data_IF_838240184540
#
_entry.id   IF_838240184540
#
_cell.length_a   1.000
_cell.length_b   1.000
_cell.length_c   1.000
_cell.angle_alpha   90.00
_cell.angle_beta   90.00
_cell.angle_gamma   90.00
#
_symmetry.space_group_name_H-M   'P 1'
#
loop_
_entity.id
_entity.type
_entity.pdbx_description
1 polymer ?
#
# COMPACT_ATOMS: atom_id res chain seq x y z
N UNK A 1 16.10 0.84 -11.80
CA UNK A 1 14.59 0.78 -11.93
C UNK A 1 14.03 1.40 -13.45
N UNK A 2 13.35 1.05 -13.97
CA UNK A 2 12.88 1.59 -15.38
C UNK A 2 11.72 2.67 -15.16
N UNK A 3 12.50 4.32 -15.54
CA UNK A 3 12.07 5.17 -14.83
C UNK A 3 10.82 5.57 -15.57
N UNK A 4 10.29 5.07 -16.42
CA UNK A 4 9.39 5.35 -17.40
C UNK A 4 7.60 4.75 -16.44
N UNK A 5 7.81 3.71 -15.38
CA UNK A 5 6.70 3.12 -14.88
C UNK A 5 6.40 3.95 -14.23
N UNK A 6 7.11 4.50 -13.23
CA UNK A 6 7.21 5.65 -11.84
C UNK A 6 6.31 7.04 -12.36
N UNK A 7 6.59 7.67 -13.59
CA UNK A 7 6.47 8.24 -14.35
C UNK A 7 4.94 8.29 -14.50
N UNK A 8 4.87 6.87 -15.20
CA UNK A 8 3.23 6.92 -15.86
C UNK A 8 2.23 7.07 -14.72
N UNK A 9 2.53 6.23 -13.55
CA UNK A 9 1.94 6.29 -12.09
C UNK A 9 1.55 7.81 -11.80
N UNK A 10 2.91 8.94 -11.59
CA UNK A 10 2.63 10.07 -11.70
C UNK A 10 2.17 10.62 -12.37
N UNK A 11 1.69 10.45 -13.78
CA UNK A 11 0.59 10.66 -14.69
C UNK A 11 -0.95 10.98 -14.46
N UNK A 12 -0.54 8.95 -13.84
CA UNK A 12 -2.06 8.61 -13.06
C UNK A 12 -2.67 9.45 -12.47
N UNK A 13 -1.77 9.29 -11.06
CA UNK A 13 -2.54 10.14 -10.26
C UNK A 13 -2.11 11.29 -9.88
N UNK A 14 -1.61 12.20 -10.47
CA UNK A 14 -1.67 13.72 -10.79
C UNK A 14 -3.71 14.13 -11.82
N UNK A 15 -3.58 12.81 -12.77
CA UNK A 15 -5.06 13.45 -13.66
C UNK A 15 -6.36 13.02 -12.53
N UNK A 16 -5.87 11.96 -11.34
CA UNK A 16 -6.91 11.43 -10.49
C UNK A 16 -7.07 12.58 -9.46
N UNK A 17 -5.92 13.24 -9.12
CA UNK A 17 -6.03 14.34 -8.17
C UNK A 17 -6.06 15.60 -8.34
N UNK A 18 -6.49 16.01 -9.43
CA UNK A 18 -6.43 17.54 -10.47
C UNK A 18 -6.33 18.54 -9.51
N UNK A 19 -6.81 18.53 -8.32
CA UNK A 19 -6.56 20.02 -7.36
C UNK A 19 -5.48 20.28 -6.52
N UNK A 20 -4.99 19.47 -6.56
CA UNK A 20 -3.36 18.77 -5.87
C UNK A 20 -2.02 19.38 -6.72
N UNK A 21 -1.35 20.17 -6.81
CA UNK A 21 0.05 19.79 -7.59
C UNK A 21 0.52 18.89 -7.10
N UNK A 22 1.25 17.75 -7.69
CA UNK A 22 2.12 16.66 -7.45
C UNK A 22 3.65 17.08 -7.82
N UNK A 23 5.00 16.74 -7.26
CA UNK A 23 6.06 16.86 -7.53
C UNK A 23 6.55 14.94 -6.97
N UNK A 24 7.52 14.85 -7.71
CA UNK A 24 8.30 13.85 -7.25
C UNK A 24 9.37 14.07 -6.97
N UNK A 25 10.31 13.18 -5.75
CA UNK A 25 11.18 12.85 -4.99
C UNK A 25 12.79 13.51 -5.86
N UNK A 26 13.70 13.65 -5.19
CA UNK A 26 15.07 13.92 -5.59
C UNK A 26 15.51 12.69 -6.57
N UNK A 27 16.36 12.71 -7.87
CA UNK A 27 16.32 11.33 -8.70
C UNK A 27 17.71 11.07 -8.12
N UNK A 28 18.52 11.21 -7.11
CA UNK A 28 19.90 11.55 -6.90
C UNK A 28 20.37 9.87 -6.57
N UNK A 29 19.66 9.73 -6.04
CA UNK A 29 20.46 8.33 -5.53
C UNK A 29 19.93 6.74 -5.90
N UNK A 30 18.87 6.87 -6.95
CA UNK A 30 18.35 5.80 -8.03
C UNK A 30 17.46 4.63 -7.08
N UNK A 31 17.39 5.06 -5.64
CA UNK A 31 16.87 3.56 -4.89
C UNK A 31 15.37 4.28 -4.47
N UNK A 32 15.23 5.18 -4.06
CA UNK A 32 13.98 5.20 -3.67
C UNK A 32 13.20 6.68 -4.06
N UNK A 33 11.96 6.72 -5.05
CA UNK A 33 11.13 7.44 -5.62
C UNK A 33 9.73 7.14 -4.66
N UNK A 34 9.96 8.82 -4.66
CA UNK A 34 8.77 9.21 -3.75
C UNK A 34 7.56 10.23 -4.34
N UNK A 35 6.64 10.23 -4.16
CA UNK A 35 5.56 11.48 -4.57
C UNK A 35 5.35 12.14 -3.29
N UNK A 36 4.74 13.91 -3.11
CA UNK A 36 4.61 14.22 -2.50
C UNK A 36 3.77 15.41 -3.03
N UNK A 37 3.25 16.59 -1.89
CA UNK A 37 2.24 18.01 -2.59
C UNK A 37 3.08 19.18 -2.69
N UNK A 38 3.37 19.19 -3.72
CA UNK A 38 4.08 20.89 -4.29
C UNK A 38 3.88 21.31 -3.38
N UNK A 39 4.29 22.80 -2.85
CA UNK A 39 4.48 23.96 -1.73
C UNK A 39 4.01 23.73 -0.77
N UNK A 40 3.20 22.35 -0.07
CA UNK A 40 2.93 22.13 1.15
C UNK A 40 4.28 21.15 1.70
N UNK A 41 4.21 21.99 3.17
CA UNK A 41 4.79 21.00 4.14
C UNK A 41 3.90 20.80 5.50
N UNK A 42 4.48 19.69 5.83
CA UNK A 42 3.75 19.02 7.44
C UNK A 42 4.49 19.65 8.53
N UNK A 43 4.06 19.89 9.68
CA UNK A 43 5.01 20.05 10.83
C UNK A 43 3.63 19.57 12.28
N UNK A 44 4.23 19.13 13.52
CA UNK A 44 3.57 18.93 14.36
C UNK A 44 2.63 20.01 14.72
N UNK A 45 1.46 20.22 15.40
CA UNK A 45 0.97 21.10 16.06
C UNK A 45 1.09 22.27 17.48
N UNK A 46 0.95 23.28 17.10
CA UNK A 46 1.01 24.31 18.26
C UNK A 46 2.90 25.25 18.07
N UNK A 47 3.54 24.86 18.88
CA UNK A 47 4.54 25.61 19.11
C UNK A 47 5.98 24.70 17.64
N UNK A 48 5.58 23.63 17.65
CA UNK A 48 6.66 23.15 16.21
C UNK A 48 6.42 23.97 15.02
N UNK A 49 4.70 23.91 14.49
CA UNK A 49 4.49 24.86 13.71
C UNK A 49 4.51 26.37 13.56
N UNK A 50 4.51 26.98 14.63
CA UNK A 50 5.36 28.08 14.82
C UNK A 50 6.39 27.93 14.26
N UNK A 51 7.51 27.34 14.56
CA UNK A 51 9.03 27.21 15.16
C UNK A 51 9.36 27.23 12.95
N UNK A 52 8.42 26.43 12.72
CA UNK A 52 8.49 25.48 11.11
C UNK A 52 8.30 26.86 10.37
N UNK A 53 7.25 27.79 10.74
CA UNK A 53 6.57 28.82 10.05
C UNK A 53 7.51 30.06 9.63
N UNK A 54 7.74 30.79 11.37
CA UNK A 54 8.93 31.67 11.42
C UNK A 54 10.14 31.69 10.74
N UNK A 55 10.65 30.40 10.54
CA UNK A 55 11.98 29.74 9.93
C UNK A 55 11.96 29.71 8.45
N UNK A 56 10.87 29.27 8.00
CA UNK A 56 10.63 28.86 6.32
C UNK A 56 10.93 30.65 6.11
N UNK A 57 9.63 31.44 6.81
CA UNK A 57 9.27 33.04 6.51
C UNK A 57 10.68 33.45 6.46
N UNK A 58 11.65 33.41 7.31
CA UNK A 58 12.93 34.43 7.16
C UNK A 58 13.57 33.85 6.47
N UNK A 59 13.73 32.53 6.24
CA UNK A 59 14.26 31.46 4.74
C UNK A 59 14.49 32.11 3.70
N UNK A 60 12.67 32.78 3.41
CA UNK A 60 11.95 32.95 2.32
C UNK A 60 12.46 34.32 1.87
N UNK A 61 12.38 35.15 2.93
CA UNK A 61 12.62 37.16 3.05
C UNK A 61 14.42 36.78 2.49
N UNK A 62 14.79 35.99 3.42
CA UNK A 62 16.48 35.88 2.67
C UNK A 62 16.73 35.48 1.12
N UNK A 63 15.62 34.98 0.29
CA UNK A 63 16.53 33.74 -0.63
C UNK A 63 15.78 34.66 -1.87
N UNK A 64 16.39 34.87 -3.11
CA UNK A 64 16.04 35.36 -4.75
C UNK A 64 14.95 34.32 -5.02
N UNK A 65 13.58 35.01 -5.60
CA UNK A 65 12.81 34.20 -6.24
C UNK A 65 11.63 33.37 -5.31
N UNK A 66 11.81 33.56 -3.96
CA UNK A 66 10.98 32.69 -2.87
C UNK A 66 9.94 33.91 -2.57
N UNK A 67 8.60 33.68 -2.14
CA UNK A 67 7.77 35.10 -1.81
C UNK A 67 7.44 34.56 -0.26
N UNK A 68 7.99 35.11 0.57
CA UNK A 68 7.45 34.75 2.25
C UNK A 68 5.92 34.81 2.71
N UNK A 69 5.43 35.31 2.00
CA UNK A 69 4.05 35.36 2.09
C UNK A 69 2.77 34.64 1.42
N UNK A 70 3.34 33.70 0.93
CA UNK A 70 3.47 32.18 0.72
C UNK A 70 3.22 30.97 2.35
N UNK A 71 4.04 31.69 3.35
CA UNK A 71 4.35 30.77 4.18
C UNK A 71 2.87 30.78 4.93
N UNK A 72 1.75 29.99 4.96
CA UNK A 72 0.62 30.25 6.26
C UNK A 72 -0.04 28.65 6.41
N UNK A 73 -0.75 28.75 7.65
CA UNK A 73 -0.69 27.81 7.95
C UNK A 73 -2.32 27.16 7.26
N UNK A 74 -2.66 25.78 7.17
CA UNK A 74 -3.81 25.57 6.14
C UNK A 74 -4.55 24.29 7.44
N UNK A 75 -5.57 24.90 7.46
CA UNK A 75 -6.44 23.88 8.23
C UNK A 75 -6.37 24.40 9.96
N UNK A 76 -7.03 23.80 11.00
CA UNK A 76 -6.99 24.21 12.41
C UNK A 76 -5.88 24.45 13.38
N UNK A 77 -5.63 25.19 14.02
CA UNK A 77 -4.58 25.20 15.80
C UNK A 77 -3.97 23.97 15.99
N UNK A 78 -4.86 23.00 16.01
CA UNK A 78 -5.15 21.93 16.75
C UNK A 78 -6.23 20.58 15.95
N UNK A 79 -6.00 19.59 15.68
CA UNK A 79 -6.59 18.15 15.27
C UNK A 79 -6.48 16.88 15.98
N UNK A 80 -6.96 15.94 15.53
CA UNK A 80 -6.97 14.75 15.88
C UNK A 80 -5.58 14.03 15.34
N UNK A 81 -4.93 14.36 14.21
CA UNK A 81 -3.54 14.07 13.79
C UNK A 81 -2.64 14.59 14.52
N UNK A 82 -2.52 15.69 15.03
CA UNK A 82 -1.82 16.77 15.71
C UNK A 82 -0.40 16.90 14.67
N UNK A 83 -1.14 17.26 13.70
CA UNK A 83 -0.19 17.96 11.91
C UNK A 83 -0.95 19.03 11.40
N UNK A 84 -0.02 19.96 11.19
CA UNK A 84 -0.21 21.14 10.64
C UNK A 84 0.24 20.81 9.30
N UNK A 85 -0.95 21.79 8.24
CA UNK A 85 -0.35 22.11 6.93
C UNK A 85 0.12 23.28 6.82
N UNK A 86 1.37 23.30 6.23
CA UNK A 86 1.67 25.20 5.99
C UNK A 86 2.25 24.38 4.70
N UNK A 87 1.13 25.62 4.00
CA UNK A 87 1.70 26.19 2.28
C UNK A 87 2.82 27.10 2.74
N UNK A 88 3.65 27.20 1.43
CA UNK A 88 5.25 27.47 1.39
C UNK A 88 4.94 28.32 -0.12
N UNK A 89 4.07 28.37 -0.99
CA UNK A 89 4.52 28.25 -2.72
C UNK A 89 2.77 28.05 -3.13
N UNK A 90 3.29 28.97 -3.84
CA UNK A 90 1.90 28.55 -5.32
C UNK A 90 2.09 27.20 -5.88
N UNK A 91 1.08 25.94 -5.71
CA UNK A 91 1.19 24.83 -6.34
C UNK A 91 1.11 25.57 -7.81
N UNK A 92 0.30 25.96 -8.32
CA UNK A 92 0.12 26.46 -9.25
C UNK A 92 1.40 27.52 -10.30
N UNK A 93 2.55 27.77 -9.27
CA UNK A 93 3.44 28.83 -9.99
C UNK A 93 4.53 28.25 -9.50
N UNK A 94 5.49 28.29 -10.76
CA UNK A 94 7.18 28.39 -10.21
C UNK A 94 8.18 27.37 -10.10
N UNK A 95 9.05 27.09 -9.62
CA UNK A 95 9.49 25.88 -8.90
C UNK A 95 9.64 25.48 -7.93
N UNK A 96 9.81 23.98 -7.15
CA UNK A 96 8.94 23.34 -6.34
C UNK A 96 9.95 23.86 -4.74
N UNK A 97 9.10 24.95 -3.75
CA UNK A 97 9.45 25.59 -2.61
C UNK A 97 10.17 24.51 -1.38
N UNK A 98 9.47 23.08 -1.34
CA UNK A 98 9.48 22.29 -0.67
C UNK A 98 11.22 22.25 -0.15
N UNK A 99 11.91 21.97 -1.35
CA UNK A 99 13.50 21.79 -0.87
C UNK A 99 14.18 22.63 -0.05
N UNK A 100 13.53 23.59 -0.36
CA UNK A 100 13.88 25.05 -0.02
C UNK A 100 13.54 25.20 1.78
N UNK A 101 12.06 24.97 2.02
CA UNK A 101 11.82 24.66 3.50
C UNK A 101 12.20 23.80 4.54
N UNK A 102 12.78 22.65 3.82
CA UNK A 102 13.55 21.24 4.31
C UNK A 102 14.85 21.83 4.88
N UNK A 103 15.69 22.59 4.07
CA UNK A 103 17.09 22.71 4.06
C UNK A 103 17.19 24.21 5.05
N UNK A 104 15.88 25.14 5.41
CA UNK A 104 16.13 25.82 6.11
C UNK A 104 15.48 26.11 7.74
N UNK A 105 15.54 24.12 7.75
CA UNK A 105 15.22 23.83 9.24
C UNK A 105 16.46 22.75 9.21
N UNK A 106 17.10 22.09 8.48
CA UNK A 106 18.49 21.56 8.88
C UNK A 106 18.91 21.71 10.18
N UNK A 107 19.43 22.91 10.60
CA UNK A 107 20.34 23.52 11.51
C UNK A 107 19.64 23.64 12.87
N UNK A 108 18.45 23.97 12.83
CA UNK A 108 17.26 23.43 13.95
C UNK A 108 16.93 21.85 14.33
N UNK A 109 17.03 21.32 13.24
CA UNK A 109 16.50 20.06 13.44
C UNK A 109 17.85 18.69 14.06
N UNK A 110 19.28 19.50 13.61
CA UNK A 110 20.15 19.23 14.13
C UNK A 110 20.92 19.21 15.64
N UNK A 111 19.96 20.46 15.64
CA UNK A 111 20.48 20.84 17.45
C UNK A 111 19.36 20.47 18.18
N UNK A 112 17.83 19.95 17.63
CA UNK A 112 17.21 19.15 18.70
C UNK A 112 16.86 17.86 18.15
N UNK A 113 17.79 17.21 17.83
CA UNK A 113 17.77 15.96 17.76
C UNK A 113 17.17 15.44 16.65
N UNK A 114 15.66 15.72 16.68
CA UNK A 114 14.89 15.41 15.79
C UNK A 114 14.15 16.43 14.26
N UNK A 115 12.99 15.50 13.58
CA UNK A 115 12.69 16.36 12.84
C UNK A 115 11.79 16.89 13.22
N UNK A 116 11.65 18.24 12.48
CA UNK A 116 10.20 19.50 12.76
C UNK A 116 9.80 20.00 11.25
N UNK A 117 10.26 19.38 10.04
CA UNK A 117 9.32 19.57 9.08
C UNK A 117 9.34 18.65 8.06
N UNK A 118 7.92 17.76 7.48
CA UNK A 118 8.45 17.04 6.67
C UNK A 118 7.78 17.29 5.41
N UNK A 119 7.69 16.67 4.01
CA UNK A 119 7.15 16.59 2.82
C UNK A 119 5.49 16.00 3.50
N UNK A 120 4.08 16.64 2.23
CA UNK A 120 3.16 16.22 2.69
C UNK A 120 3.12 14.92 1.28
N UNK A 121 3.96 13.76 1.85
CA UNK A 121 3.89 12.70 1.18
C UNK A 121 2.25 12.17 0.29
N UNK A 122 2.62 10.89 -0.67
CA UNK A 122 1.44 10.41 -0.83
C UNK A 122 1.73 8.99 -0.47
N UNK A 123 1.07 8.94 0.11
CA UNK A 123 0.98 7.32 0.31
C UNK A 123 -0.34 6.38 -0.47
N UNK A 124 -0.02 5.19 -1.41
CA UNK A 124 -0.45 4.90 -2.10
C UNK A 124 0.05 2.76 -2.31
N UNK A 125 -1.43 2.29 -3.15
CA UNK A 125 -1.09 1.39 -2.86
C UNK A 125 -0.13 -0.05 -3.95
N UNK A 126 0.38 1.55 -4.87
CA UNK A 126 0.70 1.47 -6.28
C UNK A 126 2.36 1.41 -5.96
N UNK A 127 3.34 0.92 -5.70
CA UNK A 127 4.51 1.77 -5.50
C UNK A 127 5.46 1.91 -7.03
N UNK A 128 5.00 0.83 -8.22
CA UNK A 128 5.18 1.23 -9.54
C UNK A 128 4.51 1.17 -10.65
N UNK A 129 2.92 2.14 -10.65
CA UNK A 129 1.97 2.20 -11.03
C UNK A 129 0.93 0.86 -11.48
N UNK A 130 1.05 -0.24 -10.49
CA UNK A 130 0.40 -1.34 -9.74
C UNK A 130 0.52 -1.94 -8.97
N UNK A 131 -0.37 -2.71 -7.90
CA UNK A 131 0.65 -4.04 -7.36
C UNK A 131 1.47 -4.71 -8.59
N UNK A 132 2.59 -5.25 -8.21
CA UNK A 132 3.54 -5.69 -8.99
C UNK A 132 3.38 -5.94 -10.65
N UNK A 133 2.17 -6.79 -10.72
CA UNK A 133 1.48 -6.95 -11.97
C UNK A 133 -0.15 -6.28 -11.86
N UNK A 134 -0.74 -5.99 -13.61
CA UNK A 134 -1.93 -5.97 -13.11
C UNK A 134 -2.96 -7.13 -13.48
N UNK A 135 -4.29 -7.38 -12.60
CA UNK A 135 -5.23 -8.57 -12.90
C UNK A 135 -5.31 -9.40 -13.85
N UNK A 136 -5.14 -10.47 -13.83
CA UNK A 136 -5.31 -11.36 -15.02
C UNK A 136 -6.76 -12.30 -14.59
N UNK A 137 -7.94 -12.28 -15.51
CA UNK A 137 -8.90 -13.20 -15.21
C UNK A 137 -8.71 -14.57 -15.12
N UNK A 138 -9.23 -15.30 -13.89
CA UNK A 138 -9.72 -16.77 -13.68
C UNK A 138 -10.69 -16.94 -13.80
N UNK A 139 -11.14 -18.11 -14.49
CA UNK A 139 -12.25 -18.75 -14.64
C UNK A 139 -12.90 -18.99 -13.35
N UNK A 140 -13.94 -18.28 -13.28
CA UNK A 140 -14.99 -18.76 -11.77
C UNK A 140 -15.13 -20.21 -11.22
N UNK A 141 -14.80 -21.30 -11.75
CA UNK A 141 -14.68 -22.57 -11.23
C UNK A 141 -13.50 -23.35 -10.89
N UNK A 142 -12.25 -22.04 -10.88
CA UNK A 142 -10.97 -22.28 -10.28
C UNK A 142 -11.06 -22.26 -9.14
N UNK A 143 -10.29 -22.74 -8.04
CA UNK A 143 -10.62 -22.81 -6.25
C UNK A 143 -8.99 -21.30 -6.63
N UNK A 144 -10.04 -20.04 -5.51
CA UNK A 144 -9.09 -19.13 -4.93
C UNK A 144 -7.60 -20.24 -4.79
N UNK A 145 -6.87 -18.83 -4.28
CA UNK A 145 -5.11 -19.41 -4.17
C UNK A 145 -4.66 -18.46 -2.70
N UNK A 146 -4.35 -18.33 -1.85
CA UNK A 146 -4.89 -19.25 -1.14
C UNK A 146 -6.25 -19.98 -0.56
N UNK A 147 -6.63 -21.62 -1.20
CA UNK A 147 -8.10 -21.81 -1.00
C UNK A 147 -8.68 -21.71 0.61
N UNK A 148 -9.94 -21.51 0.54
CA UNK A 148 -10.32 -21.53 1.97
C UNK A 148 -10.16 -22.50 2.54
N UNK A 149 -9.73 -22.08 4.35
CA UNK A 149 -9.61 -23.04 4.80
C UNK A 149 -10.31 -23.68 5.83
N UNK A 150 -10.81 -24.81 6.51
CA UNK A 150 -11.44 -25.11 7.07
C UNK A 150 -11.83 -24.16 8.56
N UNK A 151 -12.94 -24.15 8.41
CA UNK A 151 -13.58 -23.37 9.41
C UNK A 151 -15.21 -23.27 9.80
N UNK A 152 -15.93 -22.78 10.76
CA UNK A 152 -17.03 -21.81 10.45
C UNK A 152 -16.93 -20.74 11.42
N UNK A 153 -18.01 -19.22 10.60
CA UNK A 153 -17.84 -18.36 11.37
C UNK A 153 -18.73 -18.61 12.57
N UNK A 154 -18.09 -17.97 13.58
CA UNK A 154 -18.16 -17.42 15.08
C UNK A 154 -18.65 -15.66 15.35
N UNK A 155 -19.64 -15.35 15.18
CA UNK A 155 -19.23 -14.11 15.87
C UNK A 155 -19.11 -13.70 17.16
N UNK A 156 -19.05 -14.45 18.28
CA UNK A 156 -18.94 -14.78 19.29
C UNK A 156 -16.97 -14.66 19.90
N UNK A 157 -16.23 -15.19 18.43
CA UNK A 157 -14.69 -15.50 18.20
C UNK A 157 -14.14 -14.93 17.21
N UNK A 158 -15.27 -14.38 16.17
CA UNK A 158 -14.46 -14.14 15.19
C UNK A 158 -13.53 -13.00 15.62
N UNK A 159 -12.83 -12.69 14.94
CA UNK A 159 -11.39 -11.44 14.81
C UNK A 159 -11.53 -10.14 13.56
N UNK A 160 -11.73 -9.46 14.32
CA UNK A 160 -11.92 -7.69 14.26
C UNK A 160 -11.06 -7.75 12.99
N UNK A 161 -11.37 -7.68 11.74
CA UNK A 161 -9.85 -6.72 10.81
C UNK A 161 -10.47 -5.97 10.03
N UNK A 162 -9.70 -4.70 10.19
CA UNK A 162 -10.14 -3.05 9.60
C UNK A 162 -8.61 -3.22 8.34
N UNK A 163 -9.51 -3.27 6.82
CA UNK A 163 -8.82 -3.62 5.67
C UNK A 163 -8.82 -1.91 5.40
N UNK A 164 -7.22 -1.17 5.48
CA UNK A 164 -7.47 -0.19 4.70
C UNK A 164 -7.17 0.06 3.26
N UNK A 165 -8.02 0.28 2.45
CA UNK A 165 -7.82 -0.08 0.93
C UNK A 165 -8.58 1.11 0.05
N UNK A 166 -8.91 0.57 -1.24
CA UNK A 166 -9.84 1.52 -2.20
C UNK A 166 -11.18 0.62 -1.85
N UNK A 167 -11.58 -0.04 -1.12
CA UNK A 167 -13.13 -0.04 -0.74
C UNK A 167 -13.59 -1.95 -1.35
N UNK A 168 -14.95 -1.60 -1.43
CA UNK A 168 -15.53 -2.77 -2.44
C UNK A 168 -16.29 -2.97 -3.33
N UNK A 169 -16.03 -3.58 -4.03
CA UNK A 169 -16.69 -3.71 -5.77
C UNK A 169 -18.65 -3.50 -5.00
N UNK A 170 -19.13 -3.21 -6.02
CA UNK A 170 -20.69 -3.34 -5.74
C UNK A 170 -21.36 -4.73 -5.89
N UNK A 171 -20.69 -6.36 -6.28
CA UNK A 171 -21.32 -7.32 -6.96
C UNK A 171 -20.41 -8.10 -5.78
N UNK A 172 -19.69 -7.86 -5.08
CA UNK A 172 -18.88 -8.21 -3.91
C UNK A 172 -19.62 -9.46 -3.00
N UNK A 173 -20.90 -9.12 -2.76
CA UNK A 173 -21.55 -10.24 -2.33
C UNK A 173 -22.09 -11.15 -3.03
N UNK A 174 -21.46 -11.61 -4.37
CA UNK A 174 -22.00 -12.82 -5.36
C UNK A 174 -20.96 -13.98 -4.74
N UNK A 175 -19.55 -12.66 -4.25
CA UNK A 175 -18.77 -14.39 -3.44
C UNK A 175 -19.23 -14.50 -2.05
N UNK A 176 -18.94 -15.92 -2.15
CA UNK A 176 -19.26 -16.45 -0.73
C UNK A 176 -18.33 -16.74 0.46
N UNK A 177 -16.91 -16.54 0.50
CA UNK A 177 -15.99 -16.11 1.28
C UNK A 177 -16.85 -14.99 1.95
N UNK A 178 -17.27 -14.08 1.03
CA UNK A 178 -17.09 -12.79 1.54
C UNK A 178 -18.38 -12.11 2.15
N UNK A 179 -19.39 -13.77 2.66
CA UNK A 179 -20.61 -13.21 3.79
C UNK A 179 -20.14 -12.75 4.62
N UNK A 180 -19.20 -12.01 5.58
CA UNK A 180 -18.74 -11.53 6.42
C UNK A 180 -17.93 -10.28 6.63
N UNK A 181 -18.16 -9.71 5.38
CA UNK A 181 -17.45 -8.87 4.63
C UNK A 181 -18.22 -7.45 4.22
N UNK A 182 -17.87 -6.48 5.04
CA UNK A 182 -18.97 -5.09 5.37
C UNK A 182 -17.71 -4.73 4.66
N UNK A 183 -18.39 -2.66 4.48
CA UNK A 183 -17.45 -1.77 4.03
C UNK A 183 -17.91 -1.00 3.33
N UNK A 184 -17.02 0.36 2.94
CA UNK A 184 -17.29 1.40 2.26
C UNK A 184 -17.24 0.53 0.54
N UNK A 185 -18.45 1.04 -0.15
CA UNK A 185 -18.40 0.74 -1.66
C UNK A 185 -17.19 1.61 -2.20
N UNK A 186 -16.63 1.05 -3.14
CA UNK A 186 -15.94 1.83 -4.61
C UNK A 186 -16.43 2.48 -5.17
N UNK A 187 -16.74 3.82 -5.49
CA UNK A 187 -17.76 5.08 -5.51
C UNK A 187 -17.60 4.83 -7.48
N UNK A 188 -16.78 4.60 -8.04
CA UNK A 188 -16.59 4.34 -9.70
C UNK A 188 -15.42 3.29 -9.63
N UNK A 189 -15.69 2.38 -10.24
CA UNK A 189 -15.31 0.89 -10.64
C UNK A 189 -14.88 1.32 -12.05
N UNK A 190 -15.72 1.37 -13.16
CA UNK A 190 -15.60 1.97 -14.02
C UNK A 190 -15.46 3.15 -14.98
N UNK A 191 -14.66 3.36 -16.30
CA UNK A 191 -14.73 4.57 -16.62
C UNK A 191 -15.90 4.51 -17.74
N UNK A 192 -15.90 5.59 -18.67
CA UNK A 192 -17.17 6.35 -19.07
C UNK A 192 -17.42 5.19 -20.07
N UNK A 193 -16.51 3.94 -20.70
CA UNK A 193 -16.96 2.99 -21.66
C UNK A 193 -17.30 1.90 -20.87
N UNK A 194 -17.59 2.08 -19.73
CA UNK A 194 -18.04 0.65 -18.70
C UNK A 194 -16.48 -0.02 -18.27
N UNK A 195 -15.30 -0.33 -19.27
CA UNK A 195 -14.04 -0.41 -18.97
C UNK A 195 -13.82 -0.64 -17.43
N UNK A 196 -13.20 -1.35 -16.43
CA UNK A 196 -12.91 -1.59 -14.73
C UNK A 196 -11.64 -0.34 -15.39
N UNK A 197 -11.61 0.53 -14.04
CA UNK A 197 -10.76 1.26 -13.78
C UNK A 197 -9.82 0.51 -13.30
N UNK A 198 -8.64 1.39 -13.58
CA UNK A 198 -6.88 0.86 -13.00
C UNK A 198 -6.94 0.53 -11.26
N UNK A 199 -6.86 -0.24 -10.35
CA UNK A 199 -6.99 -0.72 -9.02
C UNK A 199 -8.67 -0.77 -8.85
N UNK A 200 -9.38 -0.91 -9.56
CA UNK A 200 -10.43 -0.99 -8.86
C UNK A 200 -10.71 -2.69 -8.49
N UNK A 201 -11.19 -3.09 -7.70
CA UNK A 201 -11.19 -4.04 -6.74
C UNK A 201 -10.19 -4.36 -5.86
N UNK A 202 -9.08 -3.70 -5.70
CA UNK A 202 -8.14 -4.34 -4.56
C UNK A 202 -8.55 -4.39 -3.45
N UNK A 203 -9.13 -3.99 -2.79
CA UNK A 203 -9.94 -3.72 -1.58
C UNK A 203 -10.22 -5.18 -1.22
N UNK A 204 -11.84 -5.45 -2.54
CA UNK A 204 -12.35 -6.82 -2.42
C UNK A 204 -10.88 -8.08 -2.25
N UNK A 205 -10.35 -8.02 -3.45
CA UNK A 205 -9.05 -8.86 -3.43
C UNK A 205 -8.41 -9.22 -2.11
N UNK A 206 -8.05 -8.34 -1.60
CA UNK A 206 -7.29 -8.27 -0.02
C UNK A 206 -8.44 -9.10 0.54
N UNK A 207 -9.35 -8.58 0.84
CA UNK A 207 -10.55 -8.70 2.20
C UNK A 207 -11.23 -10.30 1.37
N UNK A 208 -10.83 -11.08 0.03
CA UNK A 208 -10.84 -12.52 -0.19
C UNK A 208 -10.18 -13.34 0.40
N UNK A 209 -8.77 -12.63 0.23
CA UNK A 209 -7.48 -13.74 0.77
C UNK A 209 -7.49 -13.54 2.46
N UNK A 210 -8.19 -12.36 3.19
CA UNK A 210 -8.16 -12.86 3.76
C UNK A 210 -9.33 -13.78 4.67
N UNK A 211 -10.48 -13.74 4.33
CA UNK A 211 -11.48 -14.36 4.58
C UNK A 211 -11.12 -16.13 4.01
N UNK A 212 -10.33 -15.97 2.89
CA UNK A 212 -9.89 -17.82 2.05
C UNK A 212 -8.75 -18.32 3.53
N UNK A 213 -8.29 -17.28 4.02
CA UNK A 213 -7.35 -17.72 5.18
C UNK A 213 -7.75 -17.90 6.31
N UNK A 214 -8.30 -17.05 6.59
CA UNK A 214 -9.69 -17.24 7.85
C UNK A 214 -11.01 -16.74 8.31
N UNK A 215 -11.55 -17.69 8.10
CA UNK A 215 -13.04 -18.41 7.84
C UNK A 215 -13.68 -17.28 9.16
N UNK A 216 -12.63 -17.52 9.98
CA UNK A 216 -13.64 -16.93 11.38
C UNK A 216 -13.23 -15.37 11.44
N UNK A 217 -13.28 -14.55 10.61
CA UNK A 217 -13.18 -13.02 10.77
C UNK A 217 -14.56 -12.16 10.45
N UNK A 218 -14.95 -11.05 10.45
CA UNK A 218 -15.37 -10.18 10.49
C UNK A 218 -14.51 -9.43 9.75
N UNK A 219 -14.83 -8.89 8.40
CA UNK A 219 -14.04 -7.82 7.68
C UNK A 219 -14.53 -6.63 7.79
N UNK A 220 -13.97 -5.53 7.86
CA UNK A 220 -14.72 -4.31 7.48
C UNK A 220 -13.49 -3.20 6.33
N UNK A 221 -13.79 -3.06 5.29
CA UNK A 221 -13.09 -2.66 4.15
C UNK A 221 -13.11 -1.12 4.24
N UNK A 222 -12.21 -0.12 4.39
CA UNK A 222 -12.46 1.46 4.66
C UNK A 222 -11.79 1.26 2.80
N UNK A 223 -12.68 2.83 2.86
CA UNK A 223 -12.04 3.33 1.10
C UNK A 223 -11.90 4.65 1.57
N UNK A 224 -10.56 4.34 1.85
CA UNK A 224 -9.55 5.79 2.20
C UNK A 224 -8.64 6.04 0.99
N UNK A 225 -8.34 5.88 0.02
CA UNK A 225 -7.67 5.79 -1.05
C UNK A 225 -8.40 5.72 -2.40
N UNK A 226 -9.48 6.18 -2.37
CA UNK A 226 -10.34 6.05 -3.64
C UNK A 226 -9.57 6.81 -5.09
N UNK A 227 -8.62 7.42 -4.63
CA UNK A 227 -8.36 8.13 -5.85
C UNK A 227 -6.88 7.78 -6.45
N UNK A 228 -7.31 6.97 -7.41
CA UNK A 228 -5.95 6.40 -8.09
C UNK A 228 -5.28 5.31 -6.58
N UNK A 229 -5.65 4.91 -5.86
CA UNK A 229 -5.19 4.13 -4.55
C UNK A 229 -4.44 5.03 -4.07
N UNK A 230 -4.34 6.26 -3.88
CA UNK A 230 -3.71 7.44 -3.11
C UNK A 230 -4.31 8.27 -2.22
N UNK A 231 -3.61 8.72 -1.11
CA UNK A 231 -3.96 9.51 -1.01
C UNK A 231 -2.81 10.49 -0.18
N UNK A 232 -2.98 12.01 0.73
CA UNK A 232 -1.87 12.22 1.15
C UNK A 232 -1.21 11.84 2.69
N UNK A 233 -0.41 11.90 3.04
CA UNK A 233 0.22 11.43 4.18
C UNK A 233 -0.52 12.44 5.63
N UNK A 234 -1.14 14.15 5.72
CA UNK A 234 -1.99 14.55 5.82
C UNK A 234 -3.57 14.10 6.27
N UNK A 235 -3.39 13.71 5.04
CA UNK A 235 -4.99 12.88 5.36
C UNK A 235 -5.26 11.64 5.78
N UNK A 236 -4.35 11.13 5.56
CA UNK A 236 -3.93 9.65 5.55
C UNK A 236 -4.23 9.39 6.95
N UNK A 237 -3.29 9.93 8.16
CA UNK A 237 -3.42 9.43 9.59
C UNK A 237 -5.18 9.92 9.90
N UNK A 238 -5.42 11.17 9.57
CA UNK A 238 -7.21 10.98 9.65
C UNK A 238 -8.24 10.65 9.53
N UNK A 239 -8.07 9.96 8.05
CA UNK A 239 -9.21 8.56 7.45
C UNK A 239 -8.82 7.29 8.82
N UNK A 240 -7.64 7.11 8.89
CA UNK A 240 -7.01 6.40 10.20
C UNK A 240 -7.64 6.57 11.37
N UNK A 241 -7.74 7.38 11.86
CA UNK A 241 -8.66 8.06 12.94
C UNK A 241 -10.00 8.13 12.91
N UNK A 242 -10.89 8.59 11.56
CA UNK A 242 -12.33 8.05 11.67
C UNK A 242 -12.83 6.63 11.50
N UNK A 243 -11.75 5.95 10.81
CA UNK A 243 -12.38 4.13 10.90
C UNK A 243 -12.45 3.73 12.27
N UNK A 244 -11.00 4.19 13.54
CA UNK A 244 -11.39 3.75 14.33
C UNK A 244 -11.99 4.31 15.77
N UNK A 245 -12.39 5.70 15.38
CA UNK A 245 -13.33 6.35 16.19
C UNK A 245 -14.83 5.61 15.72
N UNK A 246 -15.05 5.73 14.24
CA UNK A 246 -16.40 4.82 14.23
C UNK A 246 -16.59 3.25 14.31
N UNK A 247 -15.43 2.64 13.91
CA UNK A 247 -15.45 1.43 14.02
C UNK A 247 -15.42 0.95 15.89
N UNK A 248 -14.84 1.45 16.27
CA UNK A 248 -13.88 1.17 17.20
C UNK A 248 -12.28 0.24 16.83
N UNK A 249 -11.29 0.52 17.91
CA UNK A 249 -10.54 -0.62 17.42
C UNK A 249 -10.55 -1.85 16.98
N UNK A 250 -9.58 -2.51 16.01
CA UNK A 250 -9.81 -3.45 15.89
C UNK A 250 -8.78 -4.44 16.10
N UNK A 251 -9.25 -5.86 16.02
CA UNK A 251 -7.63 -7.00 16.32
C UNK A 251 -6.83 -6.77 15.40
N UNK A 252 -7.02 -6.69 14.28
CA UNK A 252 -5.91 -6.58 12.76
C UNK A 252 -6.24 -5.34 12.79
N UNK A 253 -5.16 -4.28 11.85
CA UNK A 253 -4.85 -3.74 10.82
C UNK A 253 -4.28 -4.25 9.36
N UNK A 254 -5.58 -4.20 8.22
CA UNK A 254 -4.17 -5.02 7.27
C UNK A 254 -4.20 -3.31 6.16
N UNK A 255 -3.11 -3.53 6.27
CA UNK A 255 -2.54 -2.30 5.65
C UNK A 255 -1.77 -2.61 4.28
N UNK A 256 -2.61 -2.40 3.21
CA UNK A 256 -1.69 -2.35 1.61
C UNK A 256 -0.96 -1.83 1.16
N UNK A 257 -0.61 -0.51 1.45
CA UNK A 257 -0.13 0.63 0.89
C UNK A 257 0.92 1.72 1.87
N UNK A 258 1.72 2.34 1.18
CA UNK A 258 2.75 3.34 1.81
C UNK A 258 3.46 3.69 1.25
N UNK A 259 4.27 4.19 1.37
CA UNK A 259 5.54 5.35 0.67
C UNK A 259 6.70 5.15 1.11
N UNK A 260 7.98 5.51 0.28
CA UNK A 260 9.09 6.04 0.98
C UNK A 260 9.76 6.94 1.37
N UNK A 261 10.38 7.59 1.97
CA UNK A 261 10.56 8.96 2.47
C UNK A 261 12.42 9.16 2.15
N UNK A 262 12.77 10.54 1.68
CA UNK A 262 14.26 10.55 2.02
C UNK A 262 14.71 10.26 3.45
N UNK A 263 16.04 9.32 3.41
CA UNK A 263 16.31 8.88 4.78
C UNK A 263 15.31 7.88 5.21
N UNK A 264 15.78 7.86 6.56
CA UNK A 264 14.99 6.68 7.33
C UNK A 264 14.11 7.27 8.69
N UNK A 265 13.54 8.42 8.05
CA UNK A 265 12.05 9.03 9.29
C UNK A 265 10.90 8.88 8.11
N UNK A 266 10.25 8.45 9.51
CA UNK A 266 9.01 8.08 9.31
C UNK A 266 8.00 9.30 8.37
N UNK A 267 6.74 9.11 8.40
CA UNK A 267 5.28 10.05 7.88
C UNK A 267 5.11 10.81 9.55
N UNK A 268 5.25 11.65 9.50
CA UNK A 268 4.71 13.06 10.46
C UNK A 268 3.38 13.01 10.72
N UNK A 269 2.57 12.83 9.22
CA UNK A 269 1.28 12.57 9.16
C UNK A 269 0.92 11.51 10.14
N UNK A 270 1.47 10.77 9.88
CA UNK A 270 1.25 9.52 11.24
C UNK A 270 1.66 8.75 12.80
N UNK A 271 2.52 10.02 12.98
CA UNK A 271 3.00 9.93 13.89
C UNK A 271 2.21 9.53 15.68
N UNK A 272 1.28 10.97 15.57
CA UNK A 272 0.10 10.91 16.30
C UNK A 272 -0.49 9.29 16.49
N UNK A 273 -0.71 8.61 15.51
CA UNK A 273 -1.74 7.98 15.17
C UNK A 273 -1.15 6.15 15.39
N UNK A 274 0.23 5.92 15.49
CA UNK A 274 1.20 5.41 15.57
C UNK A 274 1.06 5.11 17.16
N UNK A 275 1.60 5.89 17.72
CA UNK A 275 1.74 6.59 18.91
C UNK A 275 0.09 6.23 19.44
N UNK A 276 -0.69 6.48 19.36
CA UNK A 276 -2.15 5.55 20.02
C UNK A 276 -2.24 4.16 20.17
N UNK A 277 -1.59 3.81 18.66
CA UNK A 277 -1.84 2.69 17.94
C UNK A 277 -1.00 1.25 18.85
N UNK A 278 0.27 2.18 19.79
CA UNK A 278 1.52 1.63 20.93
C UNK A 278 0.51 0.96 21.94
N UNK A 279 -0.42 2.21 22.26
CA UNK A 279 -1.28 1.69 23.29
C UNK A 279 -2.53 1.07 23.60
N UNK A 280 -2.79 0.65 22.03
CA UNK A 280 -3.68 -1.00 22.01
C UNK A 280 -3.46 -2.02 21.57
N UNK A 281 -4.75 -2.98 22.14
CA UNK A 281 -3.95 -4.34 21.60
C UNK A 281 -3.51 -4.35 20.29
N UNK A 282 -4.00 -3.42 19.28
CA UNK A 282 -4.33 -3.56 18.14
C UNK A 282 -3.09 -3.97 16.88
N UNK A 283 -3.04 -4.77 16.25
CA UNK A 283 -1.68 -5.21 15.07
C UNK A 283 -1.91 -4.85 14.09
N UNK A 284 -1.12 -3.75 13.45
CA UNK A 284 -0.72 -3.24 12.15
C UNK A 284 0.24 -4.15 11.59
N UNK A 285 -0.29 -4.88 10.30
CA UNK A 285 -0.13 -6.01 9.24
C UNK A 285 0.23 -4.56 7.73
N UNK A 286 1.26 -4.56 7.86
CA UNK A 286 1.57 -3.71 6.47
C UNK A 286 2.55 -3.87 5.29
N UNK A 287 2.29 -3.92 4.15
CA UNK A 287 2.83 -4.42 3.26
C UNK A 287 4.81 -3.61 2.71
N UNK A 288 5.35 -4.27 2.35
CA UNK A 288 6.80 -3.80 2.43
C UNK A 288 7.29 -2.68 1.13
N UNK A 289 6.09 -2.95 0.29
CA UNK A 289 6.08 -2.29 -0.95
C UNK A 289 6.83 -2.85 -2.28
N UNK A 290 6.79 -2.38 -3.22
CA UNK A 290 6.79 -4.07 -5.05
C UNK A 290 8.18 -3.00 -5.84
N UNK A 291 9.31 -2.39 -5.03
CA UNK A 291 9.97 -2.24 -5.71
C UNK A 291 12.05 -2.98 -5.79
N UNK A 292 11.92 -3.76 -5.16
CA UNK A 292 12.60 -4.62 -4.86
C UNK A 292 13.92 -3.73 -4.28
N UNK A 293 12.99 -2.89 -3.53
CA UNK A 293 14.29 -1.62 -2.74
C UNK A 293 14.37 -2.37 -1.11
N UNK A 294 15.94 -2.14 -0.70
CA UNK A 294 16.00 -2.25 0.51
C UNK A 294 15.80 -0.76 1.65
N UNK A 295 15.50 0.37 0.81
CA UNK A 295 14.67 1.67 1.09
C UNK A 295 14.00 1.27 2.10
N UNK A 296 13.55 1.70 4.11
CA UNK A 296 12.60 2.14 4.52
C UNK A 296 11.04 2.48 3.74
N UNK A 297 10.23 1.59 3.59
CA UNK A 297 8.72 1.76 3.43
C UNK A 297 7.86 1.96 4.17
N UNK A 298 7.19 2.83 4.41
CA UNK A 298 6.67 3.65 5.42
C UNK A 298 4.90 3.47 5.35
N UNK A 299 3.64 2.70 6.46
CA UNK A 299 4.38 2.71 7.58
C UNK A 299 4.83 1.08 7.94
N UNK A 300 4.89 0.02 6.76
CA UNK A 300 5.50 -0.78 7.27
C UNK A 300 6.94 -1.13 8.23
N UNK A 301 7.90 -0.16 7.58
CA UNK A 301 9.25 0.33 7.85
C UNK A 301 9.41 0.41 9.94
N UNK A 302 7.83 0.66 10.28
CA UNK A 302 7.67 1.11 11.95
C UNK A 302 8.02 -0.33 12.34
N UNK A 303 7.74 -1.30 11.98
CA UNK A 303 8.35 -2.67 12.26
C UNK A 303 9.57 -2.71 12.86
N UNK A 304 10.43 -1.68 12.29
CA UNK A 304 11.88 -1.88 12.83
C UNK A 304 12.42 -1.41 14.11
N UNK A 305 11.51 -0.39 14.32
CA UNK A 305 12.03 -0.09 15.31
C UNK A 305 11.48 -0.22 17.20
N UNK A 306 12.22 -0.21 17.73
CA UNK A 306 11.74 -1.09 19.22
C UNK A 306 10.66 -0.40 19.91
N UNK A 307 10.37 0.52 19.77
CA UNK A 307 8.97 1.10 20.27
C UNK A 307 7.82 0.16 19.55
N UNK A 308 7.76 0.10 17.98
CA UNK A 308 6.63 -0.44 17.54
C UNK A 308 6.70 -1.63 17.43
N UNK A 309 7.77 -2.96 17.64
CA UNK A 309 8.34 -4.42 17.34
C UNK A 309 7.11 -5.01 17.68
N UNK A 310 6.28 -4.53 18.91
CA UNK A 310 4.82 -5.65 19.91
C UNK A 310 4.15 -5.45 18.75
N UNK A 311 3.65 -3.85 17.86
CA UNK A 311 2.62 -3.66 17.32
C UNK A 311 2.32 -3.40 15.62
N UNK A 312 3.71 -3.50 14.72
CA UNK A 312 3.55 -3.82 13.51
C UNK A 312 4.24 -4.83 12.99
N UNK A 313 3.49 -6.05 12.74
CA UNK A 313 4.49 -6.00 11.06
C UNK A 313 4.68 -6.08 9.87
N UNK A 314 5.69 -6.10 9.73
CA UNK A 314 5.83 -5.49 7.59
C UNK A 314 6.22 -6.72 6.95
N UNK A 315 5.28 -6.76 5.81
CA UNK A 315 5.58 -8.39 5.30
C UNK A 315 5.48 -7.86 4.17
N UNK A 316 6.92 -8.93 3.19
CA UNK A 316 7.46 -9.13 2.25
C UNK A 316 6.75 -10.17 1.58
N UNK A 317 6.82 -10.40 0.12
CA UNK A 317 6.34 -11.35 -0.80
C UNK A 317 6.83 -12.50 -1.22
N UNK A 318 6.73 -13.89 -1.47
CA UNK A 318 7.35 -14.71 -1.71
C UNK A 318 7.07 -15.13 -3.43
N UNK A 319 7.64 -15.65 -4.45
CA UNK A 319 7.67 -15.84 -5.64
C UNK A 319 6.29 -16.70 -5.67
N UNK A 320 5.90 -17.02 -6.81
CA UNK A 320 4.85 -18.07 -7.67
C UNK A 320 5.00 -19.34 -6.61
N UNK A 321 6.34 -19.89 -7.16
CA UNK A 321 7.13 -20.93 -6.41
C UNK A 321 6.78 -21.07 -4.65
N UNK A 322 6.97 -19.93 -4.17
CA UNK A 322 6.88 -19.81 -2.75
C UNK A 322 8.76 -19.77 -2.65
N UNK A 323 9.79 -20.08 -3.06
CA UNK A 323 10.87 -20.86 -2.55
C UNK A 323 12.07 -19.61 -2.59
N UNK A 324 11.61 -18.61 -2.90
CA UNK A 324 12.42 -17.65 -2.98
C UNK A 324 11.37 -15.99 -2.73
N UNK A 325 11.79 -14.98 -2.34
CA UNK A 325 11.13 -13.30 -2.65
C UNK A 325 11.08 -13.19 -4.01
N UNK A 326 9.70 -12.46 -4.09
CA UNK A 326 9.45 -12.01 -5.32
C UNK A 326 10.27 -11.37 -6.19
N UNK A 327 10.44 -11.40 -7.15
CA UNK A 327 11.17 -10.46 -7.79
C UNK A 327 10.52 -8.82 -7.50
N UNK A 328 9.82 -8.21 -7.19
CA UNK A 328 9.58 -6.83 -6.77
C UNK A 328 9.30 -6.88 -5.75
N UNK A 329 9.46 -7.70 -4.34
CA UNK A 329 9.25 -7.40 -3.40
C UNK A 329 10.57 -6.56 -2.16
N UNK A 330 10.02 -5.49 -1.62
CA UNK A 330 11.14 -4.78 -0.89
C UNK A 330 11.39 -6.02 -0.07
N UNK A 331 12.86 -5.42 0.44
CA UNK A 331 13.80 -6.20 1.70
C UNK A 331 14.81 -5.68 2.60
N UNK A 332 14.85 -6.52 3.98
CA UNK A 332 15.77 -5.31 4.50
C UNK A 332 15.93 -5.72 5.77
N UNK A 333 16.53 -5.67 6.73
CA UNK A 333 16.29 -5.72 8.24
C UNK A 333 14.88 -5.36 8.80
N UNK A 334 14.04 -4.23 7.96
CA UNK A 334 12.99 -3.73 8.67
C UNK A 334 11.38 -4.55 8.26
N UNK A 335 11.98 -5.83 7.23
CA UNK A 335 10.89 -6.69 6.85
C UNK A 335 10.81 -7.73 8.18
N UNK A 336 9.52 -8.10 8.61
CA UNK A 336 10.08 -9.05 9.29
C UNK A 336 9.57 -10.28 9.44
N UNK A 337 8.35 -10.57 8.31
CA UNK A 337 8.06 -11.94 7.84
C UNK A 337 7.99 -11.62 6.06
N UNK A 338 8.14 -13.19 5.33
CA UNK A 338 7.70 -13.25 4.05
C UNK A 338 6.52 -14.11 4.03
N UNK A 339 5.40 -13.91 3.24
CA UNK A 339 4.68 -15.05 2.94
C UNK A 339 3.64 -14.60 1.01
N UNK A 340 3.49 -15.66 0.75
CA UNK A 340 3.17 -16.02 -0.80
C UNK A 340 2.42 -14.64 -1.19
N UNK A 341 3.01 -13.81 -2.60
CA UNK A 341 2.57 -12.48 -2.96
C UNK A 341 2.28 -12.45 -4.39
N UNK A 342 3.17 -13.44 -4.76
CA UNK A 342 2.92 -13.21 -6.28
C UNK A 342 1.78 -14.54 -6.80
N UNK A 343 0.63 -14.22 -7.98
CA UNK A 343 0.17 -15.03 -8.70
C UNK A 343 -0.67 -15.20 -7.89
N UNK A 344 -1.22 -14.86 -6.64
CA UNK A 344 -2.37 -15.37 -5.68
C UNK A 344 -3.77 -15.23 -6.65
N UNK A 345 -4.69 -16.32 -5.98
CA UNK A 345 -5.95 -16.03 -6.86
C UNK A 345 -7.22 -15.99 -5.92
N UNK A 346 -8.25 -14.79 -5.95
CA UNK A 346 -9.09 -14.10 -5.33
C UNK A 346 -10.08 -13.48 -6.30
N UNK A 347 -10.90 -13.29 -5.08
CA UNK A 347 -12.36 -12.17 -5.78
C UNK A 347 -12.15 -10.78 -6.19
N UNK A 348 -12.12 -10.01 -7.36
CA UNK A 348 -12.10 -8.96 -8.31
C UNK A 348 -13.75 -8.32 -7.97
N UNK A 349 -13.97 -8.40 -9.26
CA UNK A 349 -15.66 -8.35 -9.74
C UNK A 349 -16.09 -9.04 -11.10
N UNK A 350 -17.36 -8.81 -11.26
CA UNK A 350 -18.16 -9.06 -12.38
C UNK A 350 -18.37 -10.33 -11.73
N UNK A 351 -19.16 -10.81 -11.15
CA UNK A 351 -20.03 -11.92 -10.38
C UNK A 351 -21.38 -11.82 -10.91
N UNK A 352 -21.94 -10.38 -11.35
CA UNK A 352 -23.32 -10.53 -11.49
C UNK A 352 -22.97 -10.23 -12.98
N UNK A 353 -22.43 -9.39 -13.64
CA UNK A 353 -21.73 -9.22 -15.12
C UNK A 353 -20.66 -8.91 -15.83
N UNK A 354 -20.16 -10.06 -16.15
CA UNK A 354 -18.66 -9.90 -16.95
C UNK A 354 -18.14 -8.39 -16.77
N UNK A 355 -17.01 -8.05 -16.67
CA UNK A 355 -16.50 -6.70 -16.76
C UNK A 355 -15.21 -6.35 -17.94
N UNK A 356 -15.49 -5.46 -19.06
CA UNK A 356 -14.27 -5.60 -19.56
C UNK A 356 -12.87 -4.78 -18.65
N UNK A 357 -11.78 -4.86 -18.45
CA UNK A 357 -10.41 -4.52 -18.28
C UNK A 357 -9.45 -4.02 -19.54
N UNK A 358 -9.13 -3.20 -19.54
CA UNK A 358 -8.26 -2.74 -20.76
C UNK A 358 -7.01 -3.00 -20.02
N UNK A 359 -5.90 -3.36 -20.46
CA UNK A 359 -4.27 -3.43 -19.97
C UNK A 359 -3.61 -1.91 -19.90
N UNK A 360 -3.07 -1.21 -18.57
CA UNK A 360 -2.35 0.15 -18.87
C UNK A 360 -1.01 -0.34 -19.10
N UNK A 361 -0.21 -1.17 -18.55
CA UNK A 361 0.80 -1.15 -18.80
C UNK A 361 1.41 -2.90 -19.71
N UNK A 362 2.32 -2.41 -20.54
CA UNK A 362 2.92 -3.39 -21.31
C UNK A 362 3.51 -4.49 -19.94
N UNK A 363 3.51 -5.67 -19.97
CA UNK A 363 5.42 -7.09 -19.91
C UNK A 363 6.16 -6.97 -20.71
N UNK A 364 7.07 -7.19 -20.03
CA UNK A 364 8.29 -6.82 -20.16
C UNK A 364 9.28 -8.06 -20.91
N UNK A 365 10.18 -8.14 -21.67
CA UNK A 365 10.69 -9.12 -22.29
C UNK A 365 11.67 -10.07 -21.20
N UNK A 366 12.23 -9.38 -20.26
CA UNK A 366 13.09 -10.03 -19.13
C UNK A 366 12.30 -9.36 -17.77
N UNK A 367 12.47 -9.79 -16.61
CA UNK A 367 12.68 -9.38 -14.87
C UNK A 367 13.27 -7.88 -14.87
N UNK A 368 12.53 -6.68 -14.89
CA UNK A 368 12.38 -5.79 -14.37
C UNK A 368 13.63 -5.45 -13.13
N UNK A 369 13.63 -6.26 -12.46
CA UNK A 369 14.57 -6.62 -11.16
C UNK A 369 15.59 -7.22 -11.26
N UNK A 370 16.14 -8.15 -12.58
CA UNK A 370 16.84 -8.83 -12.81
C UNK A 370 17.18 -10.12 -12.15
N UNK A 371 16.41 -10.75 -12.00
CA UNK A 371 16.00 -12.27 -11.29
C UNK A 371 15.74 -13.03 -12.57
N UNK A 372 16.35 -14.67 -12.31
CA UNK A 372 16.46 -15.63 -13.26
C UNK A 372 14.63 -16.41 -13.55
N UNK A 373 13.91 -16.25 -12.68
CA UNK A 373 13.01 -16.92 -12.96
C UNK A 373 12.04 -16.37 -13.60
N UNK A 374 10.70 -16.91 -14.11
CA UNK A 374 9.57 -16.34 -15.34
C UNK A 374 8.50 -15.76 -13.97
N UNK A 375 8.59 -14.60 -13.53
CA UNK A 375 7.98 -13.75 -12.73
C UNK A 375 7.23 -12.89 -13.60
N UNK A 376 6.12 -12.47 -12.57
CA UNK A 376 4.59 -11.73 -13.21
C UNK A 376 5.61 -10.43 -14.27
N UNK A 377 6.92 -10.02 -14.50
CA UNK A 377 7.16 -8.92 -14.77
C UNK A 377 6.88 -9.24 -16.56
N UNK A 378 7.06 -10.46 -17.13
CA UNK A 378 6.85 -11.19 -17.92
C UNK A 378 5.83 -12.12 -18.54
N UNK A 379 5.05 -12.44 -17.52
CA UNK A 379 4.11 -13.50 -18.13
C UNK A 379 2.53 -13.13 -16.91
N UNK A 380 1.51 -13.18 -17.40
CA UNK A 380 1.26 -13.39 -18.87
C UNK A 380 1.42 -12.14 -20.02
N UNK A 381 2.06 -12.38 -21.23
CA UNK A 381 2.37 -11.63 -21.81
C UNK A 381 1.25 -10.14 -22.64
N UNK A 382 1.33 -8.98 -22.29
CA UNK A 382 0.33 -7.95 -22.47
C UNK A 382 0.97 -6.97 -22.61
N UNK A 383 0.00 -5.94 -23.85
CA UNK A 383 0.42 -4.70 -23.95
C UNK A 383 -0.64 -3.52 -23.60
N UNK A 384 -0.24 -2.26 -23.15
CA UNK A 384 -0.86 -1.92 -22.02
C UNK A 384 -0.83 -0.48 -22.89
N UNK A 385 -2.00 0.40 -22.88
CA UNK A 385 -2.05 1.73 -22.95
C UNK A 385 -1.14 2.83 -22.65
N UNK A 386 -0.89 3.24 -21.64
CA UNK A 386 0.12 3.96 -21.07
C UNK A 386 1.32 3.88 -21.77
N UNK A 387 1.98 2.51 -21.39
CA UNK A 387 3.06 1.93 -21.98
C UNK A 387 3.15 2.35 -24.02
N UNK A 388 2.19 1.70 -24.72
CA UNK A 388 2.37 2.10 -25.96
C UNK A 388 2.05 3.26 -26.07
N UNK A 389 1.55 4.38 -25.88
CA UNK A 389 1.25 5.85 -25.83
C UNK A 389 2.10 6.38 -25.85
N UNK A 390 3.65 5.63 -25.13
CA UNK A 390 4.66 6.46 -24.95
C UNK A 390 5.89 5.88 -25.81
N UNK A 391 6.04 4.32 -25.95
CA UNK A 391 6.66 3.88 -27.02
C UNK A 391 6.14 3.87 -28.28
N UNK A 392 5.16 4.37 -29.23
CA UNK A 392 4.54 4.57 -30.14
C UNK A 392 4.28 3.30 -31.13
N UNK A 393 4.66 1.70 -30.44
CA UNK A 393 5.27 1.00 -31.15
C UNK A 393 3.77 0.41 -32.40
N UNK A 394 2.70 1.09 -32.20
CA UNK A 394 1.38 0.71 -32.87
C UNK A 394 0.90 -0.75 -32.52
N UNK A 395 1.51 -1.12 -31.87
CA UNK A 395 0.23 -2.44 -31.22
C UNK A 395 -1.11 -2.25 -30.28
N UNK A 396 -1.96 -2.67 -30.51
CA UNK A 396 -3.16 -2.80 -29.88
C UNK A 396 -3.32 -3.35 -28.55
N UNK A 397 -3.84 -2.76 -27.67
CA UNK A 397 -3.23 -2.65 -26.37
C UNK A 397 -4.50 -3.51 -25.72
N UNK A 398 -4.44 -4.64 -25.15
CA UNK A 398 -4.69 -6.39 -24.69
C UNK A 398 -6.35 -6.07 -23.54
N UNK A 399 -7.62 -6.28 -23.83
CA UNK A 399 -8.52 -6.40 -23.44
C UNK A 399 -8.89 -7.96 -22.86
N UNK A 400 -9.53 -7.68 -21.85
CA UNK A 400 -10.02 -9.14 -21.05
C UNK A 400 -11.44 -9.00 -20.35
N UNK A 401 -12.07 -10.01 -19.97
CA UNK A 401 -12.98 -9.91 -19.08
C UNK A 401 -13.04 -10.40 -18.09
N UNK A 402 -13.53 -9.67 -16.27
CA UNK A 402 -13.32 -10.38 -15.77
C UNK A 402 -14.79 -10.54 -15.30
N UNK A 403 -14.89 -12.04 -14.69
CA UNK A 403 -16.50 -12.68 -14.17
C UNK A 403 -16.11 -13.34 -12.61
N UNK A 404 -15.65 -12.49 -12.35
CA UNK A 404 -15.54 -12.88 -10.40
C UNK A 404 -14.02 -12.92 -10.09
N UNK A 405 -13.09 -13.96 -10.81
CA UNK A 405 -11.68 -14.02 -10.02
C UNK A 405 -10.72 -13.38 -10.84
N UNK A 406 -9.81 -13.09 -10.15
CA UNK A 406 -8.53 -12.85 -10.54
C UNK A 406 -7.47 -13.39 -10.01
N UNK A 407 -6.34 -13.88 -10.42
CA UNK A 407 -4.87 -13.62 -10.49
C UNK A 407 -3.75 -12.39 -10.44
N UNK A 408 -3.55 -11.86 -9.38
CA UNK A 408 -3.41 -10.46 -8.96
C UNK A 408 -1.48 -11.01 -7.68
N UNK A 409 -0.85 -10.22 -7.98
CA UNK A 409 0.42 -9.83 -7.20
C UNK A 409 1.56 -9.04 -6.43
N UNK A 410 1.59 -8.72 -5.64
CA UNK A 410 1.99 -7.93 -4.74
C UNK A 410 2.36 -7.80 -3.46
N UNK A 411 3.03 -7.41 -2.65
CA UNK A 411 3.52 -7.29 -0.76
C UNK A 411 1.76 -6.99 -0.49
N UNK A 412 1.23 -6.25 -1.30
CA UNK A 412 -0.37 -5.89 -0.86
C UNK A 412 -1.09 -7.07 -0.95
N UNK A 413 -0.31 -8.36 -1.32
CA UNK A 413 -1.42 -9.89 -1.02
C UNK A 413 -0.73 -10.97 -0.57
N UNK A 414 0.70 -10.39 -0.20
CA UNK A 414 1.45 -11.00 1.06
C UNK A 414 0.97 -10.87 2.61
N UNK A 415 0.66 -9.22 2.34
CA UNK A 415 -0.13 -8.63 3.66
C UNK A 415 -1.50 -9.40 4.16
N UNK A 416 -2.90 -9.72 3.61
CA UNK A 416 -3.60 -9.87 4.04
C UNK A 416 -3.34 -11.23 4.13
N UNK A 417 -2.38 -12.09 3.80
CA UNK A 417 -1.82 -13.76 4.04
C UNK A 417 -1.78 -13.57 5.33
N UNK A 418 -0.58 -12.73 5.73
CA UNK A 418 -0.46 -13.04 7.32
C UNK A 418 -1.33 -12.07 8.34
N UNK A 419 -1.90 -11.34 7.91
CA UNK A 419 -3.14 -11.03 8.52
C UNK A 419 -4.18 -11.78 9.25
N UNK A 420 -4.32 -12.88 7.97
CA UNK A 420 -5.41 -13.68 8.08
C UNK A 420 -4.98 -15.19 9.48
N UNK A 421 -3.50 -14.72 8.79
CA UNK A 421 -3.02 -16.15 9.36
C UNK A 421 -2.66 -15.96 11.16
N UNK A 422 -2.43 -14.52 11.63
CA UNK A 422 -2.78 -14.40 12.97
C UNK A 422 -4.29 -14.11 13.26
N UNK A 423 -5.30 -14.14 12.24
CA UNK A 423 -6.36 -14.43 12.86
C UNK A 423 -6.74 -15.51 13.21
N UNK A 424 -6.12 -16.70 11.93
CA UNK A 424 -6.61 -18.20 12.71
C UNK A 424 -5.93 -18.41 13.70
N UNK A 425 -4.92 -17.96 13.97
CA UNK A 425 -4.19 -18.10 15.33
C UNK A 425 -4.78 -18.11 16.62
N UNK A 426 -5.14 -16.87 16.25
CA UNK A 426 -6.12 -16.21 17.21
C UNK A 426 -7.36 -17.77 17.88
N UNK A 427 -7.95 -17.17 16.26
CA UNK A 427 -9.16 -18.81 17.07
C UNK A 427 -9.08 -19.93 17.19
N UNK A 428 -7.70 -20.41 16.23
CA UNK A 428 -6.94 -22.41 17.14
C UNK A 428 -6.64 -22.26 18.56
N UNK A 429 -5.99 -21.20 19.09
CA UNK A 429 -5.34 -20.88 20.56
C UNK A 429 -6.45 -20.28 21.44
N UNK A 430 -7.28 -20.02 21.08
CA UNK A 430 -8.32 -18.99 21.91
C UNK A 430 -7.92 -17.56 22.50
N UNK A 431 -7.00 -17.32 21.60
CA UNK A 431 -6.03 -15.97 22.02
C UNK A 431 -7.30 -15.00 21.03
N UNK A 432 -7.19 -13.96 22.31
CA UNK A 432 -7.97 -12.68 22.15
C UNK A 432 -7.10 -11.55 22.02
N UNK A 433 -5.26 -11.73 22.14
CA UNK A 433 -4.68 -10.23 22.27
C UNK A 433 -3.76 -10.85 20.65
N UNK A 434 -4.20 -9.94 19.65
CA UNK A 434 -3.37 -10.22 18.28
C UNK A 434 -1.81 -10.33 18.08
N UNK A 435 -1.50 -9.58 19.54
CA UNK A 435 0.00 -9.19 19.46
C UNK A 435 0.52 -10.67 20.21
N UNK A 436 -0.25 -11.60 20.87
CA UNK A 436 0.57 -12.58 21.68
C UNK A 436 0.03 -13.73 20.33
N UNK A 437 -0.94 -13.30 19.31
CA UNK A 437 -1.00 -14.71 18.79
C UNK A 437 -0.49 -14.29 17.92
N UNK A 438 0.05 -13.43 17.01
CA UNK A 438 1.09 -13.10 16.27
C UNK A 438 2.70 -13.52 16.94
N UNK A 439 3.03 -13.46 18.27
CA UNK A 439 4.22 -13.69 18.83
C UNK A 439 4.68 -15.47 18.74
N UNK A 440 3.13 -16.34 19.25
CA UNK A 440 2.75 -17.35 18.64
C UNK A 440 2.55 -17.94 17.81
N UNK A 441 2.62 -17.52 16.72
CA UNK A 441 2.41 -17.98 15.15
C UNK A 441 4.04 -17.81 14.88
N UNK A 442 4.90 -16.40 15.13
CA UNK A 442 5.89 -16.79 14.83
C UNK A 442 6.97 -17.55 15.54
N UNK A 443 6.67 -17.93 16.45
CA UNK A 443 7.29 -18.84 17.40
C UNK A 443 7.03 -20.17 17.08
N UNK A 444 6.16 -20.40 16.52
CA UNK A 444 6.14 -21.55 15.85
C UNK A 444 6.48 -22.70 14.68
N UNK A 445 6.73 -20.93 14.24
CA UNK A 445 7.34 -20.55 12.13
C UNK A 445 8.83 -21.44 12.06
N UNK A 446 8.70 -22.40 11.10
CA UNK A 446 9.90 -23.05 11.43
C UNK A 446 10.14 -23.15 9.80
N UNK A 447 9.60 -22.64 9.21
CA UNK A 447 9.89 -21.81 7.19
C UNK A 447 10.56 -20.61 7.52
N UNK A 448 11.79 -21.14 6.39
CA UNK A 448 12.28 -19.42 6.53
C UNK A 448 13.49 -19.97 5.33
N UNK A 449 13.04 -18.31 4.32
CA UNK A 449 13.76 -18.51 2.94
C UNK A 449 15.29 -17.91 3.26
N UNK A 450 16.19 -17.57 2.12
CA UNK A 450 17.50 -17.00 1.98
C UNK A 450 16.43 -15.70 1.00
N UNK A 451 16.69 -14.39 1.70
CA UNK A 451 16.45 -13.19 1.42
C UNK A 451 17.52 -11.87 0.93
N UNK A 452 18.34 -12.00 -0.33
CA UNK A 452 19.64 -11.02 -0.36
C UNK A 452 20.80 -11.47 0.61
N UNK A 453 20.68 -12.85 0.93
CA UNK A 453 21.76 -12.94 1.81
C UNK A 453 21.57 -13.61 3.12
N UNK A 454 20.25 -12.58 3.86
CA UNK A 454 19.90 -13.00 5.32
C UNK A 454 18.61 -13.94 5.10
N UNK A 455 18.60 -14.53 5.96
CA UNK A 455 17.33 -15.51 6.78
C UNK A 455 16.62 -14.94 7.18
N UNK A 456 15.13 -15.30 6.64
CA UNK A 456 13.92 -14.43 7.15
C UNK A 456 12.92 -15.88 7.36
N UNK A 457 11.95 -15.43 8.35
CA UNK A 457 10.98 -16.25 8.55
C UNK A 457 9.95 -16.20 7.37
N UNK A 458 9.43 -17.48 6.96
CA UNK A 458 8.37 -17.23 6.20
C UNK A 458 6.88 -17.87 6.67
N UNK A 459 5.72 -17.38 6.32
CA UNK A 459 4.33 -17.47 6.62
C UNK A 459 3.90 -18.27 5.78
N UNK A 460 3.22 -19.06 5.32
CA UNK A 460 2.70 -19.87 4.19
C UNK A 460 1.29 -20.31 4.88
N UNK A 461 -0.01 -20.22 4.54
CA UNK A 461 -1.10 -20.81 4.81
C UNK A 461 -1.58 -22.12 4.53
N UNK A 462 -1.73 -22.82 5.12
CA UNK A 462 -1.97 -24.69 4.95
C UNK A 462 -3.20 -24.80 3.42
N UNK A 463 -3.61 -23.69 3.18
CA UNK A 463 -4.21 -24.12 1.83
C UNK A 463 -3.79 -23.47 0.64
N UNK A 464 -2.68 -22.55 0.71
CA UNK A 464 -1.65 -21.97 -0.45
C UNK A 464 -1.15 -23.52 -0.80
N UNK A 465 -0.72 -23.28 -2.47
CA UNK A 465 -0.40 -24.15 -3.36
C UNK A 465 0.76 -23.37 -4.28
N UNK A 466 1.90 -23.54 -4.72
CA UNK A 466 2.39 -23.16 -5.61
C UNK A 466 1.91 -22.88 -6.99
N UNK A 467 1.78 -21.51 -7.30
CA UNK A 467 1.23 -21.71 -8.61
C UNK A 467 1.84 -21.55 -10.00
N UNK A 468 1.20 -23.15 -11.03
CA UNK A 468 2.41 -23.56 -11.88
C UNK A 468 2.28 -22.16 -12.89
N UNK A 469 3.25 -22.45 -14.02
CA UNK A 469 3.64 -21.62 -14.87
C UNK A 469 2.22 -21.09 -15.35
N UNK A 470 2.52 -20.04 -15.62
CA UNK A 470 1.19 -18.99 -16.53
C UNK A 470 1.06 -19.57 -17.78
N UNK A 471 0.01 -19.92 -18.85
CA UNK A 471 -0.33 -19.08 -20.23
C UNK A 471 0.88 -18.43 -20.49
N UNK A 472 1.00 -18.25 -21.92
CA UNK A 472 2.29 -17.24 -22.22
C UNK A 472 1.62 -16.22 -22.76
N UNK A 473 0.43 -16.45 -23.11
CA UNK A 473 -0.15 -15.10 -23.43
C UNK A 473 -1.70 -15.01 -22.02
N UNK A 474 -2.08 -13.81 -22.33
CA UNK A 474 -3.79 -13.75 -21.75
C UNK A 474 -4.53 -14.05 -22.52
N UNK A 475 -5.90 -14.98 -22.03
CA UNK A 475 -6.69 -15.31 -22.87
C UNK A 475 -7.38 -14.13 -23.66
N UNK A 476 -7.56 -13.77 -24.79
CA UNK A 476 -8.33 -13.02 -25.47
C UNK A 476 -9.64 -13.33 -25.63
#
# INVERSE_FOLDING_TARGET
>A
MAPQRFHEQFDHIQRAMPDIALAMGPYDDGAAHFLYEKGVVLARDGEEARVVEDTVRAHFTATAGLVPDHVRREGPQANRTGVTRIRIGDPAEGTDSVPHALRALRDAEGRQGRRLVGRNHLVHIAVNACPSDEPVPVPRGRPANPAAAEGRYDAATAARVLVVDTGLVHDHGGYPLLAHTTGDTQPAETDADGALRQYAGHGTFIAGILAAVAPNTEVTVRNTMSDAGAILESEFGARLFEAVDEGGWPDIISLSAGTTTEGTDGLIGLDAFMRELREQRTLLVAAAGNNSSNAPFWPAAYAALPEYEGSVVSVGALSADGESEACFSNHGPWVRVFAPGERLTSALTGFDTPVPYVYQHSTYDTCRFGFDYTCTCQLPRHTGVLSEGRESTGAKPHQVMFDGLAQWSGTSFATPVVAGLVAAHMTAQQERDPRAARDLLLASATDTTEVRGARVTVLRPPTWRPASAVDAAVPV
#
